data_IF_942923026207
#
_entry.id   IF_942923026207
#
_cell.length_a   1.000
_cell.length_b   1.000
_cell.length_c   1.000
_cell.angle_alpha   90.00
_cell.angle_beta   90.00
_cell.angle_gamma   90.00
#
_symmetry.space_group_name_H-M   'P 1'
#
loop_
_entity.id
_entity.type
_entity.pdbx_description
1 polymer ?
#
# COMPACT_ATOMS: atom_id res chain seq x y z
N UNK A 1 16.65 1.32 -11.74
CA UNK A 1 15.50 1.68 -11.86
C UNK A 1 14.94 0.83 -13.13
N UNK A 2 14.01 0.45 -13.59
CA UNK A 2 13.27 0.14 -14.28
C UNK A 2 11.89 0.99 -14.65
N UNK A 3 11.50 1.15 -15.65
CA UNK A 3 9.87 1.83 -15.72
C UNK A 3 9.18 1.21 -16.27
N UNK A 4 7.96 0.32 -16.34
CA UNK A 4 7.47 0.08 -17.70
C UNK A 4 6.34 0.76 -17.54
N UNK A 5 5.72 1.23 -18.28
CA UNK A 5 4.36 1.66 -18.88
C UNK A 5 2.86 0.83 -18.96
N UNK A 6 2.14 0.79 -18.21
CA UNK A 6 0.98 0.07 -18.21
C UNK A 6 -0.13 0.84 -18.99
N UNK A 7 -0.23 0.57 -20.43
CA UNK A 7 -1.54 1.32 -21.33
C UNK A 7 -2.89 0.78 -21.13
N UNK A 8 -3.41 1.33 -20.17
CA UNK A 8 -5.27 1.21 -20.21
C UNK A 8 -6.32 1.91 -20.44
N UNK A 9 -5.88 2.84 -21.35
CA UNK A 9 -6.07 3.91 -21.67
C UNK A 9 -6.56 4.80 -20.89
N UNK A 10 -6.89 6.22 -21.37
CA UNK A 10 -6.47 7.70 -20.76
C UNK A 10 -6.43 7.98 -19.07
N UNK A 11 -7.13 7.26 -18.56
CA UNK A 11 -8.03 7.45 -16.96
C UNK A 11 -7.24 6.08 -16.33
N UNK A 12 -6.28 5.21 -16.67
CA UNK A 12 -6.22 4.11 -15.84
C UNK A 12 -4.74 3.80 -16.42
N UNK A 13 -3.92 4.03 -16.76
CA UNK A 13 -2.97 4.01 -17.44
C UNK A 13 -1.67 4.21 -16.63
N UNK A 14 -0.85 3.50 -15.93
CA UNK A 14 0.34 3.76 -14.42
C UNK A 14 1.76 3.26 -14.92
N UNK A 15 2.72 3.81 -14.34
CA UNK A 15 3.75 2.94 -14.46
C UNK A 15 4.05 2.05 -13.34
N UNK A 16 4.74 0.95 -13.83
CA UNK A 16 5.25 0.05 -12.98
C UNK A 16 6.97 0.06 -12.75
N UNK A 17 7.35 0.95 -11.37
CA UNK A 17 8.56 1.10 -11.17
C UNK A 17 9.07 -0.14 -10.52
N UNK A 18 10.45 -0.82 -11.35
CA UNK A 18 11.43 -1.83 -11.10
C UNK A 18 12.72 -1.80 -10.58
N UNK A 19 12.96 -1.98 -9.20
CA UNK A 19 14.40 -1.79 -8.81
C UNK A 19 14.46 -2.23 -7.21
N UNK A 20 15.50 -1.98 -6.52
CA UNK A 20 16.01 -2.53 -5.54
C UNK A 20 15.74 -1.39 -4.23
N UNK A 21 15.28 -0.23 -4.61
CA UNK A 21 15.26 0.60 -2.98
C UNK A 21 13.63 1.50 -2.42
N UNK A 22 13.72 0.68 -1.26
CA UNK A 22 12.71 1.23 -0.65
C UNK A 22 13.05 2.56 0.10
N UNK A 23 14.17 2.96 0.07
CA UNK A 23 14.13 4.37 0.97
C UNK A 23 13.79 5.76 -0.33
N UNK A 24 13.40 5.04 -1.95
CA UNK A 24 12.86 6.38 -2.13
C UNK A 24 11.49 5.75 -2.31
N UNK A 25 10.73 5.17 -1.90
CA UNK A 25 9.54 4.82 -1.91
C UNK A 25 8.58 5.95 -1.35
N UNK A 26 8.31 6.92 -0.29
CA UNK A 26 7.69 8.15 0.08
C UNK A 26 7.74 9.16 -1.31
N UNK A 27 9.00 9.14 -1.88
CA UNK A 27 9.67 10.21 -2.84
C UNK A 27 8.79 9.77 -4.60
N UNK A 28 8.54 8.76 -4.56
CA UNK A 28 8.17 8.13 -5.62
C UNK A 28 6.53 7.83 -5.51
N UNK A 29 6.10 7.83 -4.35
CA UNK A 29 4.30 8.16 -3.75
C UNK A 29 4.26 9.30 -3.66
N UNK A 30 4.73 10.76 -4.00
CA UNK A 30 4.30 11.77 -4.09
C UNK A 30 4.23 12.25 -5.21
N UNK A 31 4.67 11.44 -6.47
CA UNK A 31 4.24 12.03 -7.98
C UNK A 31 2.75 11.26 -8.41
N UNK A 32 2.35 11.02 -7.36
CA UNK A 32 0.71 10.28 -7.35
C UNK A 32 0.28 11.57 -7.09
N UNK A 33 -1.09 11.67 -7.43
CA UNK A 33 -2.07 12.54 -6.77
C UNK A 33 -2.99 12.04 -5.38
N UNK A 34 -2.60 11.62 -4.68
CA UNK A 34 -2.58 10.87 -3.37
C UNK A 34 -2.77 11.82 -2.03
N UNK A 35 -3.84 12.18 -1.43
CA UNK A 35 -3.96 12.42 -0.23
C UNK A 35 -2.73 11.90 1.01
N UNK A 36 -2.86 12.65 2.11
CA UNK A 36 -1.98 12.82 3.13
C UNK A 36 -1.89 11.72 4.10
N UNK A 37 -3.13 10.55 4.36
CA UNK A 37 -3.47 9.50 4.69
C UNK A 37 -2.94 8.27 3.88
N UNK A 38 -2.54 7.56 4.55
CA UNK A 38 -1.87 5.88 3.59
C UNK A 38 -2.23 4.70 4.73
N UNK A 39 -3.53 4.31 4.12
CA UNK A 39 -3.28 2.58 5.28
C UNK A 39 -2.29 1.58 4.21
N UNK A 40 -1.30 1.26 4.89
CA UNK A 40 -0.37 0.39 4.32
C UNK A 40 -0.93 -0.64 5.04
N UNK A 41 -1.61 -1.72 4.29
CA UNK A 41 -1.54 -2.94 4.34
C UNK A 41 -0.69 -4.51 3.80
N UNK A 42 -0.50 -5.24 4.99
CA UNK A 42 0.20 -6.14 4.70
C UNK A 42 0.09 -7.69 5.61
N UNK A 43 0.75 -8.51 5.22
CA UNK A 43 0.66 -9.47 6.05
C UNK A 43 1.64 -9.60 7.19
N UNK A 44 1.91 -10.03 8.19
CA UNK A 44 2.63 -9.85 9.23
C UNK A 44 3.81 -10.09 9.05
N UNK A 45 4.18 -11.69 7.99
CA UNK A 45 5.35 -11.77 7.58
C UNK A 45 6.14 -10.45 6.93
N UNK A 46 5.43 -10.13 6.17
CA UNK A 46 6.36 -9.33 5.27
C UNK A 46 6.36 -8.04 5.91
N UNK A 47 5.52 -7.31 6.52
CA UNK A 47 5.57 -6.30 7.67
C UNK A 47 6.12 -6.20 8.61
N UNK A 48 6.87 -7.23 9.25
CA UNK A 48 8.05 -7.66 9.82
C UNK A 48 9.47 -7.49 9.16
N UNK A 49 9.97 -7.83 7.57
CA UNK A 49 10.73 -7.70 7.14
C UNK A 49 10.88 -6.21 6.54
N UNK A 50 10.14 -5.67 5.83
CA UNK A 50 10.13 -4.56 5.12
C UNK A 50 9.28 -3.08 5.76
N UNK A 51 7.99 -3.64 6.58
CA UNK A 51 7.00 -2.84 7.15
C UNK A 51 7.75 -1.31 7.37
N UNK A 52 8.48 -1.04 8.54
CA UNK A 52 9.27 -0.05 8.92
C UNK A 52 9.97 0.84 7.91
N UNK A 53 10.53 -0.07 6.56
CA UNK A 53 11.22 0.89 5.93
C UNK A 53 10.47 1.47 4.88
N UNK A 54 9.29 1.21 4.58
CA UNK A 54 8.70 1.38 4.13
C UNK A 54 7.85 2.63 4.78
N UNK A 55 7.04 2.83 5.65
CA UNK A 55 7.40 3.61 6.60
C UNK A 55 7.49 4.98 6.85
N UNK A 56 9.04 4.40 7.27
CA UNK A 56 9.95 5.63 7.59
C UNK A 56 10.11 6.43 6.31
N UNK A 57 10.30 5.50 4.96
CA UNK A 57 10.04 6.29 3.60
C UNK A 57 9.00 7.42 3.32
N UNK A 58 7.43 6.88 3.75
CA UNK A 58 6.44 7.66 3.56
C UNK A 58 6.48 8.52 4.46
N UNK A 59 6.68 8.73 5.90
CA UNK A 59 6.60 9.48 6.64
C UNK A 59 7.61 10.54 6.70
N UNK A 60 8.84 10.47 6.46
CA UNK A 60 9.74 11.68 5.55
C UNK A 60 9.71 12.33 4.34
N UNK A 61 8.66 11.74 3.53
CA UNK A 61 7.57 12.54 2.58
C UNK A 61 6.18 13.01 2.99
N UNK A 62 5.62 13.18 4.07
CA UNK A 62 5.15 14.31 4.99
C UNK A 62 3.85 13.11 4.74
N UNK A 63 3.70 11.90 4.20
CA UNK A 63 2.69 11.15 4.61
C UNK A 63 2.34 10.80 5.77
N UNK A 64 1.20 10.60 6.63
CA UNK A 64 0.39 9.83 7.69
C UNK A 64 -0.11 8.49 7.58
N UNK A 65 0.90 7.10 8.03
CA UNK A 65 0.57 6.05 7.89
C UNK A 65 0.00 5.42 9.15
N UNK A 66 -1.06 4.70 8.59
CA UNK A 66 -1.81 3.67 9.73
C UNK A 66 -1.47 2.23 9.00
N UNK A 67 -1.44 1.62 9.92
CA UNK A 67 -1.06 0.44 9.37
C UNK A 67 -2.04 -0.92 9.65
N UNK A 68 -2.39 -2.03 8.87
CA UNK A 68 -2.89 -3.14 9.01
C UNK A 68 -2.72 -4.29 8.26
N UNK A 69 -2.25 -5.24 9.25
CA UNK A 69 -1.89 -6.13 9.26
C UNK A 69 -2.74 -7.66 9.56
N UNK A 70 -2.84 -8.63 8.55
CA UNK A 70 -3.68 -9.74 8.39
C UNK A 70 -1.83 -10.70 8.96
N UNK A 71 -2.73 -12.19 8.96
CA UNK A 71 -2.08 -13.32 9.24
C UNK A 71 -1.36 -13.69 7.94
N UNK A 72 -0.13 -14.56 7.44
CA UNK A 72 0.22 -14.57 6.53
C UNK A 72 -0.69 -15.46 6.39
N UNK A 73 -0.94 -15.87 4.50
CA UNK A 73 -1.01 -17.19 3.75
C UNK A 73 -2.36 -17.02 2.73
N UNK A 74 -2.72 -17.90 2.19
CA UNK A 74 -3.91 -17.73 1.00
C UNK A 74 -5.36 -17.54 1.40
N UNK A 75 -5.27 -18.58 3.00
CA UNK A 75 -6.54 -18.25 3.60
C UNK A 75 -6.96 -16.96 4.09
N UNK A 76 -6.09 -15.78 4.52
CA UNK A 76 -6.17 -14.60 4.46
C UNK A 76 -6.79 -13.87 3.40
N UNK A 77 -7.60 -14.52 2.12
CA UNK A 77 -8.14 -14.28 0.73
C UNK A 77 -9.29 -14.48 1.54
N UNK A 78 -9.50 -13.74 2.21
CA UNK A 78 -10.87 -13.89 2.59
C UNK A 78 -12.31 -12.88 3.22
N UNK A 79 -13.81 -12.81 3.07
CA UNK A 79 -14.47 -11.61 3.24
C UNK A 79 -14.29 -11.58 4.58
N UNK A 80 -13.75 -12.10 5.78
CA UNK A 80 -13.85 -11.66 6.96
C UNK A 80 -12.53 -11.03 7.40
N UNK A 81 -11.49 -11.42 6.53
CA UNK A 81 -10.20 -10.78 6.44
C UNK A 81 -10.53 -9.14 5.67
N UNK A 82 -11.08 -8.92 5.07
CA UNK A 82 -11.54 -7.37 4.03
C UNK A 82 -12.54 -6.85 4.42
N UNK A 83 -13.48 -7.80 5.50
CA UNK A 83 -14.28 -6.81 6.46
C UNK A 83 -13.62 -6.01 7.57
N UNK A 84 -12.89 -6.38 8.01
CA UNK A 84 -11.77 -6.08 8.85
C UNK A 84 -10.93 -5.02 8.72
N UNK A 85 -10.32 -4.86 7.29
CA UNK A 85 -9.82 -3.76 6.59
C UNK A 85 -10.76 -2.76 6.15
N UNK A 86 -12.00 -3.34 6.09
CA UNK A 86 -12.80 -1.59 6.00
C UNK A 86 -13.56 -0.96 7.04
N UNK A 87 -13.35 -2.05 8.34
CA UNK A 87 -13.75 -1.57 9.40
C UNK A 87 -12.46 -0.24 9.81
N UNK A 88 -11.48 -1.25 9.58
CA UNK A 88 -10.18 -0.17 9.80
C UNK A 88 -10.11 0.97 8.90
N UNK A 89 -10.62 0.87 7.52
CA UNK A 89 -10.54 2.23 6.93
C UNK A 89 -11.59 3.25 7.36
N UNK A 90 -12.63 2.41 8.69
CA UNK A 90 -14.07 3.38 8.48
C UNK A 90 -13.55 3.92 10.50
N UNK A 91 -12.90 3.39 10.86
CA UNK A 91 -12.36 3.98 12.24
C UNK A 91 -11.18 5.15 11.88
N UNK A 92 -10.45 4.64 11.36
CA UNK A 92 -9.53 6.01 10.39
C UNK A 92 -9.72 6.98 9.77
N UNK A 93 -11.10 6.84 9.49
CA UNK A 93 -12.52 7.72 8.52
C UNK A 93 -11.83 8.16 7.48
N UNK A 94 -11.20 7.29 6.41
CA UNK A 94 -10.13 7.39 5.34
C UNK A 94 -11.63 8.15 4.24
N UNK A 95 -11.04 8.58 3.54
CA UNK A 95 -11.84 9.36 2.29
C UNK A 95 -11.36 9.12 1.02
N UNK A 96 -11.88 9.34 -0.15
CA UNK A 96 -11.39 9.19 -1.28
C UNK A 96 -10.10 9.36 -1.92
N UNK A 97 -9.74 10.74 -1.07
CA UNK A 97 -8.58 11.25 -1.39
C UNK A 97 -7.19 10.50 -0.99
N UNK A 98 -7.93 9.76 0.42
CA UNK A 98 -6.95 8.49 1.08
C UNK A 98 -6.29 7.77 -0.13
N UNK A 99 -4.95 7.06 0.71
CA UNK A 99 -4.40 5.95 -0.04
C UNK A 99 -4.26 4.61 0.56
N UNK A 100 -4.54 3.49 -0.09
CA UNK A 100 -4.05 1.80 -0.02
C UNK A 100 -3.13 1.63 -0.07
N UNK A 101 -2.08 1.33 0.13
CA UNK A 101 -0.78 0.87 -0.30
C UNK A 101 -0.60 -0.45 0.23
N UNK A 102 -0.41 -1.31 -0.53
CA UNK A 102 -0.83 -3.04 -0.49
C UNK A 102 1.25 -2.81 -0.58
N UNK A 103 1.49 -3.92 0.68
CA UNK A 103 2.87 -4.65 0.98
C UNK A 103 2.78 -5.87 0.77
N UNK A 104 3.14 -6.64 0.21
CA UNK A 104 2.97 -8.26 0.29
C UNK A 104 2.78 -8.67 -1.50
N UNK A 105 2.54 -10.05 -1.34
CA UNK A 105 2.49 -10.46 -2.64
C UNK A 105 1.06 -10.88 -3.48
N UNK A 106 0.71 -11.74 -4.13
CA UNK A 106 -0.72 -12.01 -4.56
C UNK A 106 -1.71 -11.56 -3.50
N UNK A 107 -1.54 -11.98 -2.52
CA UNK A 107 -2.81 -12.20 -0.85
C UNK A 107 -3.28 -10.93 -0.88
N UNK A 108 -2.36 -10.47 -0.38
CA UNK A 108 -2.15 -8.53 0.08
C UNK A 108 -2.73 -8.07 -1.42
N UNK A 109 -2.26 -7.88 -2.37
CA UNK A 109 -2.58 -7.12 -3.38
C UNK A 109 -4.50 -7.33 -4.22
N UNK A 110 -4.74 -8.13 -3.92
CA UNK A 110 -6.13 -8.56 -3.87
C UNK A 110 -7.17 -8.13 -2.25
N UNK A 111 -6.93 -8.36 -1.49
CA UNK A 111 -7.48 -8.17 -0.86
C UNK A 111 -7.80 -6.65 0.04
N UNK A 112 -6.33 -5.75 -0.16
CA UNK A 112 -6.44 -4.65 -0.15
C UNK A 112 -7.09 -3.66 -1.33
#
# INVERSE_FOLDING_TARGET
MITVNINLGDERSYPVYIGVDLANLGKTARSFPLGAHILLVSDERVYSLYGNRVESSLKKNGFDVSIACVPPGETSKSLFQMEKLYDRCAELKLDRSDAILALGGGVIGEIA
#
